data_IF_980600239016
#
_entry.id   IF_980600239016
#
_cell.length_a   1.000
_cell.length_b   1.000
_cell.length_c   1.000
_cell.angle_alpha   90.00
_cell.angle_beta   90.00
_cell.angle_gamma   90.00
#
_symmetry.space_group_name_H-M   'P 1'
#
loop_
_entity.id
_entity.type
_entity.pdbx_description
1 polymer ?
#
# COMPACT_ATOMS: atom_id res chain seq x y z
N UNK A 1 15.31 25.47 24.24
CA UNK A 1 14.92 24.60 23.55
C UNK A 1 13.61 24.66 23.04
N UNK A 2 13.43 25.04 21.88
CA UNK A 2 11.41 25.26 21.82
C UNK A 2 11.42 24.05 21.14
N UNK A 3 9.94 23.27 21.98
CA UNK A 3 9.46 22.36 21.54
C UNK A 3 9.18 22.12 20.33
N UNK A 4 8.93 21.51 19.13
CA UNK A 4 8.90 21.16 17.83
C UNK A 4 7.24 21.79 17.65
N UNK A 5 6.74 22.66 16.85
CA UNK A 5 5.89 22.96 16.51
C UNK A 5 4.94 21.50 15.62
N UNK A 6 3.87 21.37 16.89
CA UNK A 6 3.30 20.37 16.97
C UNK A 6 2.16 20.71 15.33
N UNK A 7 2.29 20.87 14.51
CA UNK A 7 1.44 21.10 13.05
C UNK A 7 1.41 20.02 12.41
N UNK A 8 1.09 18.79 13.13
CA UNK A 8 0.35 17.42 12.71
C UNK A 8 -0.88 17.76 12.32
N UNK A 9 -1.01 17.69 10.37
CA UNK A 9 -2.55 17.43 10.41
C UNK A 9 -3.88 16.48 10.88
N UNK A 10 -4.71 17.60 11.77
CA UNK A 10 -5.75 16.81 11.99
C UNK A 10 -6.30 15.92 10.77
N UNK A 11 -6.51 14.56 11.11
CA UNK A 11 -7.03 13.49 10.19
C UNK A 11 -8.40 14.22 10.13
N UNK A 12 -9.19 14.99 9.06
CA UNK A 12 -10.55 14.66 9.19
C UNK A 12 -11.03 13.29 10.08
N UNK A 13 -12.50 13.45 10.76
CA UNK A 13 -12.68 13.09 11.81
C UNK A 13 -13.25 11.59 11.25
N UNK A 14 -13.14 10.50 11.37
CA UNK A 14 -13.15 9.54 10.53
C UNK A 14 -15.29 9.55 9.86
N UNK A 15 -15.59 10.39 10.79
CA UNK A 15 -17.02 10.57 10.31
C UNK A 15 -17.14 11.40 9.39
N UNK A 16 -15.90 12.39 8.55
CA UNK A 16 -15.99 13.11 7.70
C UNK A 16 -15.18 12.03 6.49
N UNK A 17 -14.68 11.09 6.44
CA UNK A 17 -14.34 10.41 5.91
C UNK A 17 -15.68 9.30 5.63
N UNK A 18 -15.86 8.93 6.54
CA UNK A 18 -17.42 7.91 6.09
C UNK A 18 -18.70 8.59 5.70
N UNK A 19 -18.44 10.04 5.60
CA UNK A 19 -19.97 10.73 5.25
C UNK A 19 -19.47 10.90 3.78
N UNK A 20 -18.45 10.92 3.11
CA UNK A 20 -18.28 11.39 1.72
C UNK A 20 -18.73 10.38 0.38
N UNK A 21 -19.29 8.86 0.87
CA UNK A 21 -19.45 7.98 0.17
C UNK A 21 -18.07 7.93 -0.71
N UNK A 22 -17.58 8.01 -0.44
CA UNK A 22 -16.39 8.02 -1.41
C UNK A 22 -15.42 6.98 -0.33
N UNK A 23 -15.00 6.14 -1.08
CA UNK A 23 -13.81 5.00 -0.83
C UNK A 23 -12.10 5.94 -0.20
N UNK A 24 -11.96 5.30 0.53
CA UNK A 24 -11.21 5.45 1.55
C UNK A 24 -9.65 4.18 0.67
N UNK A 25 -8.64 5.13 0.52
CA UNK A 25 -7.42 4.51 -0.48
C UNK A 25 -6.16 4.66 0.25
N UNK A 26 -5.29 3.97 0.94
CA UNK A 26 -4.29 3.88 1.74
C UNK A 26 -2.79 2.99 0.84
N UNK A 27 -1.95 3.91 0.69
CA UNK A 27 -0.97 3.25 -0.13
C UNK A 27 0.42 3.38 1.30
N UNK A 28 1.22 2.23 1.58
CA UNK A 28 1.93 1.96 2.55
C UNK A 28 3.17 1.51 1.67
N UNK A 29 4.19 2.54 2.58
CA UNK A 29 4.98 2.79 1.71
C UNK A 29 5.48 3.35 0.11
N UNK A 30 4.72 4.32 0.24
CA UNK A 30 4.34 5.77 -0.56
C UNK A 30 5.72 5.92 -1.54
N UNK A 31 6.94 5.86 -0.64
CA UNK A 31 8.02 6.78 -1.51
C UNK A 31 8.13 7.87 -1.23
N UNK A 32 8.05 8.54 -2.85
CA UNK A 32 7.57 9.58 -3.08
C UNK A 32 6.32 10.27 -2.93
N UNK A 33 4.99 9.79 -2.98
CA UNK A 33 3.91 9.69 -3.20
C UNK A 33 3.27 10.24 -4.27
N UNK A 34 3.92 10.09 -5.30
CA UNK A 34 3.87 10.68 -6.94
C UNK A 34 2.23 9.81 -7.36
N UNK A 35 2.83 8.30 -6.70
CA UNK A 35 1.25 7.71 -7.08
C UNK A 35 -0.30 7.67 -6.40
N UNK A 36 -0.01 8.16 -5.21
CA UNK A 36 -1.02 8.94 -4.94
C UNK A 36 -1.91 9.99 -5.28
N UNK A 37 -1.16 10.88 -5.35
CA UNK A 37 -1.12 12.42 -5.41
C UNK A 37 -1.67 12.29 -7.35
N UNK A 38 -1.13 11.52 -7.79
CA UNK A 38 -1.73 11.75 -8.99
C UNK A 38 -3.19 10.76 -9.33
N UNK A 39 -3.49 9.41 -8.23
CA UNK A 39 -4.79 9.16 -8.17
C UNK A 39 -5.85 9.60 -7.69
N UNK A 40 -5.41 10.66 -6.66
CA UNK A 40 -6.41 11.91 -6.00
C UNK A 40 -6.57 12.64 -6.86
N UNK A 41 -6.06 13.25 -8.34
CA UNK A 41 -6.21 14.43 -9.01
C UNK A 41 -7.21 13.62 -9.84
N UNK A 42 -6.88 12.45 -10.63
CA UNK A 42 -7.50 12.09 -11.33
C UNK A 42 -9.15 11.23 -11.42
N UNK A 43 -9.40 10.86 -9.52
CA UNK A 43 -10.30 10.56 -8.96
C UNK A 43 -10.39 11.72 -7.47
N UNK A 44 -11.55 12.45 -7.95
CA UNK A 44 -11.74 13.70 -7.43
C UNK A 44 -12.58 13.01 -6.08
N UNK A 45 -13.85 12.11 -6.37
CA UNK A 45 -14.77 11.03 -5.44
C UNK A 45 -13.48 10.37 -4.48
N UNK A 46 -12.57 10.30 -4.55
CA UNK A 46 -11.88 9.08 -3.63
C UNK A 46 -10.76 9.91 -2.85
N UNK A 47 -11.17 9.56 -1.56
CA UNK A 47 -9.44 9.70 -0.57
C UNK A 47 -8.55 9.14 -0.47
N UNK A 48 -7.08 10.24 -0.38
CA UNK A 48 -5.96 9.11 -0.41
C UNK A 48 -5.16 9.35 0.38
N UNK A 49 -4.54 8.15 0.88
CA UNK A 49 -3.53 8.42 1.89
C UNK A 49 -2.21 7.91 1.80
N UNK A 50 -1.26 8.25 1.98
CA UNK A 50 0.26 7.88 1.35
C UNK A 50 1.02 7.76 2.69
N UNK A 51 1.48 6.79 3.10
CA UNK A 51 2.34 6.23 4.26
C UNK A 51 3.83 5.77 3.80
N UNK A 52 4.68 6.63 4.48
CA UNK A 52 5.77 5.91 4.57
C UNK A 52 6.86 6.29 5.46
N UNK A 53 8.07 5.94 6.20
CA UNK A 53 8.26 6.34 7.32
C UNK A 53 9.61 7.55 6.99
N UNK A 54 10.11 7.80 5.37
CA UNK A 54 10.51 8.61 4.92
C UNK A 54 10.10 9.69 4.73
N UNK A 55 10.21 10.82 5.54
CA UNK A 55 10.15 12.41 5.65
C UNK A 55 9.99 13.18 4.38
N UNK A 56 11.31 13.10 3.70
CA UNK A 56 12.04 14.03 3.14
C UNK A 56 11.11 13.98 1.53
N UNK A 57 10.78 12.34 0.69
CA UNK A 57 10.25 12.62 0.09
C UNK A 57 8.57 13.26 0.23
N UNK A 58 8.04 12.85 1.52
CA UNK A 58 6.97 12.87 1.81
C UNK A 58 6.26 14.76 1.41
N UNK A 59 7.65 15.05 1.95
CA UNK A 59 7.10 17.24 2.36
C UNK A 59 6.67 17.82 1.27
N UNK A 60 7.46 17.96 -0.12
CA UNK A 60 8.03 18.42 -1.59
C UNK A 60 6.21 17.85 -2.03
N UNK A 61 5.79 16.58 -1.35
CA UNK A 61 4.32 15.96 -2.75
C UNK A 61 3.50 17.13 -1.37
N UNK A 62 3.64 16.71 -0.25
CA UNK A 62 2.32 17.65 0.94
C UNK A 62 2.50 18.78 0.54
N UNK A 63 3.38 19.63 0.16
CA UNK A 63 3.79 21.15 0.34
C UNK A 63 2.53 21.35 -0.94
N UNK A 64 2.88 20.03 -2.34
CA UNK A 64 2.30 20.75 -3.68
C UNK A 64 0.57 20.83 -3.32
N UNK A 65 0.10 19.17 -2.72
CA UNK A 65 -1.46 19.10 -2.58
C UNK A 65 -2.14 19.84 -2.08
N UNK A 66 -0.95 21.04 -0.66
CA UNK A 66 -1.64 21.98 -0.35
C UNK A 66 -2.03 23.27 -1.31
N UNK A 67 -1.54 23.42 -2.41
CA UNK A 67 -1.83 24.09 -3.32
C UNK A 67 -3.18 24.24 -3.96
N UNK A 68 -3.51 25.48 -4.17
CA UNK A 68 -4.76 26.03 -5.04
C UNK A 68 -5.12 24.31 -6.18
N UNK A 69 -6.08 24.15 -6.10
CA UNK A 69 -6.43 22.83 -7.35
C UNK A 69 -5.96 23.50 -8.80
N UNK A 70 -6.23 24.27 -9.23
CA UNK A 70 -5.99 25.65 -10.44
C UNK A 70 -4.29 25.33 -10.94
N UNK A 71 -3.62 25.33 -9.75
CA UNK A 71 -2.15 25.38 -9.34
C UNK A 71 -1.38 23.89 -8.81
N UNK A 72 -2.23 22.57 -9.52
CA UNK A 72 -1.59 21.49 -8.99
C UNK A 72 -1.90 20.56 -7.40
N UNK A 73 -3.22 21.90 -6.55
CA UNK A 73 -3.32 20.98 -5.66
C UNK A 73 -3.88 19.83 -5.68
N UNK A 74 -4.69 19.31 -4.61
CA UNK A 74 -5.37 17.69 -4.08
C UNK A 74 -5.90 17.89 -2.93
N UNK A 75 -6.92 18.18 -2.73
CA UNK A 75 -7.72 18.55 -1.74
C UNK A 75 -7.96 17.27 -0.93
N UNK A 76 -8.07 16.19 -1.58
CA UNK A 76 -8.87 14.17 -1.29
C UNK A 76 -6.98 13.99 -1.21
N UNK A 77 -6.37 14.37 -0.89
CA UNK A 77 -4.87 13.25 -0.24
C UNK A 77 -4.78 13.62 0.99
N UNK A 78 -3.91 12.97 2.00
CA UNK A 78 -3.14 13.20 3.02
C UNK A 78 -1.61 12.48 2.37
N UNK A 79 -0.92 12.90 3.54
CA UNK A 79 0.65 12.18 3.48
C UNK A 79 1.17 12.13 4.91
N UNK A 80 1.67 10.63 6.00
CA UNK A 80 1.62 10.40 7.11
C UNK A 80 3.02 9.63 6.81
N UNK A 81 3.75 10.61 8.34
CA UNK A 81 5.08 9.44 8.05
C UNK A 81 4.80 9.01 9.24
N UNK A 82 4.85 7.52 9.06
CA UNK A 82 4.91 6.34 9.50
C UNK A 82 5.39 4.92 8.94
N UNK A 83 6.19 4.11 10.18
CA UNK A 83 5.95 2.63 9.74
C UNK A 83 4.68 1.77 9.83
N UNK A 84 4.93 0.73 8.78
CA UNK A 84 3.57 -0.09 8.71
C UNK A 84 3.63 -0.71 10.53
N UNK A 85 4.69 -1.11 11.15
CA UNK A 85 4.60 -1.60 12.43
C UNK A 85 3.70 -0.82 13.29
N UNK A 86 3.82 0.74 13.08
CA UNK A 86 3.27 1.51 13.97
C UNK A 86 2.40 2.88 13.45
N UNK A 87 1.10 1.97 12.97
CA UNK A 87 0.47 2.72 12.10
C UNK A 87 -0.87 3.83 13.18
N UNK A 88 -0.67 4.80 12.84
CA UNK A 88 -1.62 5.72 13.93
C UNK A 88 -2.96 4.95 14.41
N UNK A 89 -3.53 5.09 15.24
CA UNK A 89 -5.27 4.24 15.70
C UNK A 89 -6.11 4.78 14.53
N UNK A 90 -6.11 6.72 14.24
CA UNK A 90 -7.18 6.80 13.56
C UNK A 90 -7.45 6.70 12.68
N UNK A 91 -6.29 5.40 11.74
CA UNK A 91 -6.61 4.89 10.24
C UNK A 91 -7.44 3.76 10.86
N UNK A 92 -7.78 2.94 12.00
CA UNK A 92 -8.66 1.89 12.45
C UNK A 92 -9.06 1.63 11.52
N UNK A 93 -10.23 1.00 11.06
CA UNK A 93 -11.09 0.29 9.86
C UNK A 93 -11.39 1.49 8.68
N UNK A 94 -10.45 2.31 8.43
CA UNK A 94 -10.90 3.32 7.69
C UNK A 94 -10.88 3.37 5.95
N UNK A 95 -9.50 2.25 5.80
CA UNK A 95 -9.69 1.75 4.22
C UNK A 95 -10.70 1.08 3.60
N UNK A 96 -11.28 1.46 2.37
CA UNK A 96 -11.89 0.31 1.60
C UNK A 96 -10.42 -0.42 0.60
N UNK A 97 -9.69 -0.10 0.71
CA UNK A 97 -8.93 -0.26 -0.32
C UNK A 97 -7.52 -0.15 0.15
N UNK A 98 -6.27 -1.00 0.72
CA UNK A 98 -4.87 -0.87 1.21
C UNK A 98 -4.09 -1.20 0.12
N UNK A 99 -3.33 -0.49 -0.72
CA UNK A 99 -2.01 -0.78 -1.40
C UNK A 99 -1.04 -1.17 -0.97
N UNK A 100 -0.24 -1.75 -1.11
CA UNK A 100 1.29 -2.31 -0.51
C UNK A 100 2.23 -2.74 -2.21
N UNK A 101 2.84 -1.10 -2.97
CA UNK A 101 3.33 -1.55 -4.37
C UNK A 101 4.89 -1.31 -4.48
N UNK A 102 5.15 -2.19 -5.01
CA UNK A 102 6.72 -2.33 -4.85
C UNK A 102 7.88 -2.21 -3.83
N UNK A 103 7.06 -2.99 -2.61
CA UNK A 103 8.02 -2.76 -1.16
C UNK A 103 9.32 -2.98 -1.32
N UNK A 104 9.85 -2.24 -0.58
CA UNK A 104 11.50 -2.11 -0.38
C UNK A 104 11.80 -3.03 1.07
N UNK A 105 12.62 -3.40 1.26
CA UNK A 105 13.12 -3.20 2.76
C UNK A 105 12.79 -4.33 3.44
N UNK A 106 12.53 -3.99 4.75
CA UNK A 106 11.53 -4.25 5.98
C UNK A 106 9.68 -4.93 5.57
N UNK A 107 9.03 -3.87 4.73
CA UNK A 107 7.98 -3.77 4.47
C UNK A 107 8.07 -5.11 3.24
N UNK A 108 8.94 -5.51 2.03
CA UNK A 108 8.99 -6.09 1.32
C UNK A 108 8.92 -7.50 1.92
N UNK A 109 9.98 -7.70 2.79
CA UNK A 109 10.15 -8.90 3.71
C UNK A 109 8.65 -9.26 4.27
N UNK A 110 8.19 -8.35 4.63
CA UNK A 110 6.84 -9.18 5.90
C UNK A 110 6.17 -9.41 4.87
N UNK A 111 5.30 -8.61 3.55
CA UNK A 111 4.46 -9.31 2.92
C UNK A 111 5.21 -10.38 2.03
N UNK A 112 6.01 -10.12 1.52
CA UNK A 112 6.50 -11.45 0.67
C UNK A 112 7.04 -12.94 1.92
N UNK A 113 7.07 -12.78 2.72
CA UNK A 113 7.06 -13.86 3.87
C UNK A 113 5.59 -14.09 4.76
N UNK A 114 4.38 -12.88 4.70
CA UNK A 114 3.31 -13.22 5.48
C UNK A 114 3.82 -12.68 6.51
N UNK A 115 4.51 -12.05 7.19
CA UNK A 115 4.88 -11.56 8.39
C UNK A 115 3.61 -11.23 9.27
N UNK A 116 2.74 -11.62 10.37
CA UNK A 116 1.65 -12.05 10.71
C UNK A 116 1.39 -10.18 11.55
N UNK A 117 2.67 -10.34 12.82
CA UNK A 117 2.14 -9.05 13.19
C UNK A 117 2.15 -7.82 11.89
N UNK A 118 2.54 -7.46 11.25
CA UNK A 118 2.61 -6.49 9.63
C UNK A 118 1.25 -6.81 9.17
N UNK A 119 1.06 -7.73 8.76
CA UNK A 119 -0.68 -8.13 8.32
C UNK A 119 -1.60 -8.00 9.31
N UNK A 120 -1.29 -8.09 10.24
CA UNK A 120 -2.47 -7.86 11.49
C UNK A 120 -2.80 -6.34 11.47
N UNK A 121 -1.31 -5.69 11.22
CA UNK A 121 -1.47 -3.62 11.50
C UNK A 121 -2.14 -3.06 10.10
N UNK A 122 -2.20 -3.79 9.11
CA UNK A 122 -2.51 -3.78 7.53
C UNK A 122 -4.09 -3.81 7.49
N UNK A 123 -4.22 -5.50 8.76
CA UNK A 123 -5.83 -5.88 8.59
C UNK A 123 -6.72 -4.35 9.46
N UNK A 124 -5.58 -3.81 11.01
CA UNK A 124 -6.40 -3.33 11.82
C UNK A 124 -6.97 -1.90 10.95
N UNK A 125 -6.16 -1.21 10.02
CA UNK A 125 -6.74 -0.10 9.01
C UNK A 125 -8.09 -0.37 8.03
N UNK A 126 -8.09 -1.79 7.81
CA UNK A 126 -8.96 -2.01 6.82
C UNK A 126 -10.44 -2.15 7.77
N UNK A 127 -11.39 -0.91 6.88
CA UNK A 127 -12.79 -1.23 7.18
C UNK A 127 -13.16 -2.75 6.51
N UNK A 128 -14.58 -3.44 6.95
CA UNK A 128 -14.93 -4.39 6.19
C UNK A 128 -14.88 -4.32 4.78
N UNK A 129 -14.92 -5.62 4.43
CA UNK A 129 -14.77 -6.24 3.10
C UNK A 129 -13.66 -5.17 1.97
N UNK A 130 -12.80 -4.83 3.07
CA UNK A 130 -11.64 -3.99 2.29
C UNK A 130 -10.82 -5.10 1.59
N UNK A 131 -10.46 -4.65 0.22
CA UNK A 131 -9.06 -5.01 -0.60
C UNK A 131 -7.80 -4.86 0.25
N UNK A 132 -6.90 -5.53 -0.13
CA UNK A 132 -5.53 -5.73 -0.14
C UNK A 132 -4.81 -6.19 -1.11
N UNK A 133 -4.05 -4.78 -1.82
CA UNK A 133 -3.89 -5.23 -3.05
C UNK A 133 -2.06 -4.83 -2.65
N UNK A 134 -1.18 -6.37 -3.44
CA UNK A 134 0.58 -6.29 -2.95
C UNK A 134 0.53 -6.74 -4.47
N UNK A 135 2.02 -5.62 -4.58
CA UNK A 135 2.38 -6.21 -5.85
C UNK A 135 3.85 -6.18 -5.47
N UNK A 136 4.92 -7.41 -5.78
CA UNK A 136 6.01 -6.77 -5.32
C UNK A 136 6.92 -7.28 -6.48
N UNK A 137 7.48 -6.10 -7.24
CA UNK A 137 8.69 -6.55 -8.32
C UNK A 137 10.24 -7.31 -7.75
N UNK A 138 10.20 -8.00 -7.48
CA UNK A 138 11.56 -9.19 -6.68
C UNK A 138 11.89 -9.93 -7.99
N UNK A 139 13.14 -9.88 -8.49
CA UNK A 139 13.53 -10.69 -9.50
C UNK A 139 14.62 -11.72 -9.40
N UNK A 140 14.76 -12.82 -9.45
CA UNK A 140 15.39 -14.10 -8.69
C UNK A 140 16.59 -14.12 -8.63
N UNK A 141 16.98 -13.23 -9.63
CA UNK A 141 18.31 -13.08 -10.80
C UNK A 141 18.39 -11.61 -10.69
N UNK A 142 17.97 -10.89 -10.59
CA UNK A 142 19.06 -9.43 -10.71
C UNK A 142 18.90 -9.11 -9.14
N UNK A 143 18.28 -8.99 -8.11
CA UNK A 143 18.04 -8.74 -7.05
C UNK A 143 18.22 -9.68 -5.63
N UNK A 144 19.35 -11.00 -6.60
CA UNK A 144 19.64 -12.03 -4.98
C UNK A 144 19.94 -11.44 -3.86
N UNK A 145 21.35 -10.48 -4.02
CA UNK A 145 21.73 -9.98 -2.81
C UNK A 145 20.48 -9.32 -1.72
N UNK A 146 19.25 -8.90 -2.40
CA UNK A 146 18.21 -8.67 -1.57
C UNK A 146 17.40 -9.16 -0.95
N UNK A 147 17.24 -10.39 -2.07
CA UNK A 147 16.37 -11.50 -1.56
C UNK A 147 17.65 -12.61 -0.62
N UNK A 148 18.55 -12.54 -0.29
CA UNK A 148 19.46 -13.15 0.58
C UNK A 148 19.58 -12.39 2.10
N UNK A 149 19.74 -11.00 2.18
CA UNK A 149 19.46 -10.10 3.19
C UNK A 149 18.65 -10.14 3.91
N UNK A 150 17.51 -10.38 3.08
CA UNK A 150 16.33 -10.50 3.67
C UNK A 150 15.57 -11.58 4.00
N UNK A 151 16.34 -12.53 3.44
CA UNK A 151 15.95 -13.93 3.56
C UNK A 151 14.61 -15.23 3.19
N UNK A 152 14.01 -14.01 1.64
CA UNK A 152 12.97 -13.87 1.18
C UNK A 152 13.34 -15.75 0.24
N UNK A 153 12.23 -16.11 0.82
CA UNK A 153 11.84 -17.69 -0.55
C UNK A 153 11.37 -17.17 -1.58
N UNK A 154 11.83 -18.00 -2.93
CA UNK A 154 11.74 -17.27 -3.82
C UNK A 154 9.58 -17.51 -3.89
N UNK A 155 9.13 -16.44 -4.28
CA UNK A 155 7.99 -16.27 -4.70
C UNK A 155 7.48 -17.43 -5.84
N UNK A 156 7.24 -18.64 -5.59
CA UNK A 156 6.14 -19.30 -6.65
C UNK A 156 5.32 -19.52 -6.43
N UNK A 157 4.41 -20.30 -7.23
CA UNK A 157 2.50 -19.96 -6.90
C UNK A 157 2.79 -21.33 -6.21
N UNK A 158 3.34 -22.18 -5.96
CA UNK A 158 3.28 -23.07 -5.00
C UNK A 158 3.89 -22.59 -3.77
N UNK A 159 5.11 -22.15 -3.78
CA UNK A 159 5.10 -21.15 -2.42
C UNK A 159 3.85 -20.57 -1.82
N UNK A 160 3.43 -19.70 -2.36
CA UNK A 160 2.12 -18.68 -2.23
C UNK A 160 0.77 -19.20 -1.79
N UNK A 161 0.23 -20.39 -2.49
CA UNK A 161 -0.35 -21.72 -2.47
C UNK A 161 -0.07 -22.43 -0.99
N UNK A 162 0.89 -22.71 -0.60
CA UNK A 162 1.11 -23.75 0.67
C UNK A 162 1.49 -22.67 1.71
N UNK A 163 1.83 -21.91 1.68
CA UNK A 163 2.77 -20.93 2.88
C UNK A 163 1.58 -19.16 3.18
N UNK A 164 1.87 -18.30 2.04
CA UNK A 164 1.64 -17.64 1.88
C UNK A 164 -0.14 -17.17 2.27
N UNK A 165 -0.94 -18.42 1.55
CA UNK A 165 -2.36 -18.00 1.68
C UNK A 165 -2.97 -18.26 3.16
N UNK A 166 -2.54 -19.65 4.10
CA UNK A 166 -2.12 -19.60 5.47
C UNK A 166 -2.05 -18.75 6.40
N UNK A 167 -0.79 -17.75 5.75
CA UNK A 167 0.29 -16.69 6.57
C UNK A 167 -0.65 -15.48 6.41
N UNK A 168 -1.81 -15.18 5.39
CA UNK A 168 -2.36 -14.32 5.35
C UNK A 168 -4.09 -14.29 5.77
N UNK A 169 -4.38 -15.86 5.81
CA UNK A 169 -5.65 -16.07 6.75
C UNK A 169 -5.67 -16.29 7.84
N UNK A 170 -4.23 -16.30 8.36
CA UNK A 170 -3.83 -15.90 10.36
C UNK A 170 -4.07 -14.26 10.36
N UNK A 171 -4.03 -13.29 9.70
CA UNK A 171 -4.39 -12.38 9.72
C UNK A 171 -5.72 -11.85 9.38
N UNK A 172 -6.74 -12.48 9.05
CA UNK A 172 -7.74 -12.36 8.27
C UNK A 172 -7.92 -11.51 7.35
N UNK A 173 -6.90 -12.08 5.90
CA UNK A 173 -6.92 -11.77 4.44
C UNK A 173 -7.30 -12.87 3.83
N UNK A 174 -8.38 -13.09 3.00
CA UNK A 174 -8.80 -13.91 2.15
C UNK A 174 -8.03 -13.83 0.95
N UNK A 175 -6.59 -14.51 0.65
CA UNK A 175 -6.36 -14.67 -0.63
C UNK A 175 -6.96 -14.70 -2.47
N UNK A 176 -7.85 -13.99 -2.88
CA UNK A 176 -8.85 -14.07 -3.75
C UNK A 176 -8.84 -14.13 -5.17
N UNK A 177 -7.09 -13.42 -5.24
CA UNK A 177 -6.53 -13.63 -6.34
C UNK A 177 -4.96 -13.71 -6.39
N UNK A 178 -4.60 -14.23 -7.34
CA UNK A 178 -2.57 -13.95 -7.26
C UNK A 178 -2.17 -14.65 -8.41
N UNK A 179 -0.91 -13.78 -8.63
CA UNK A 179 -0.03 -14.29 -10.34
C UNK A 179 1.23 -14.35 -10.22
N UNK A 180 2.09 -14.70 -10.93
CA UNK A 180 3.01 -13.94 -11.30
C UNK A 180 3.37 -14.02 -12.98
N UNK A 181 3.90 -12.19 -13.24
CA UNK A 181 3.76 -11.88 -14.59
C UNK A 181 5.56 -11.81 -14.94
N UNK A 182 5.62 -12.17 -16.07
CA UNK A 182 6.66 -12.00 -16.88
C UNK A 182 6.74 -10.81 -17.82
N UNK A 183 7.39 -10.09 -18.49
CA UNK A 183 7.42 -9.04 -19.28
C UNK A 183 7.13 -9.48 -20.91
N UNK A 184 7.15 -10.81 -20.85
CA UNK A 184 6.35 -11.63 -22.15
C UNK A 184 4.56 -12.47 -22.22
N UNK A 185 4.12 -11.52 -20.78
CA UNK A 185 2.70 -11.83 -21.53
C UNK A 185 2.19 -10.44 -20.82
N UNK A 186 1.41 -10.15 -22.45
CA UNK A 186 0.08 -9.27 -22.24
C UNK A 186 -1.02 -9.45 -20.98
N UNK A 187 -0.87 -8.69 -20.42
CA UNK A 187 -1.76 -8.55 -19.16
C UNK A 187 -2.71 -8.16 -19.67
N UNK A 188 -4.43 -8.49 -19.75
CA UNK A 188 -5.63 -8.34 -20.62
C UNK A 188 -5.94 -7.76 -18.81
N UNK A 189 -5.30 -7.96 -18.09
CA UNK A 189 -6.33 -7.08 -16.84
C UNK A 189 -6.19 -5.72 -16.60
N UNK A 190 -7.04 -4.89 -15.82
CA UNK A 190 -7.20 -3.37 -15.98
C UNK A 190 -6.15 -2.70 -14.58
N UNK A 191 -5.78 -3.79 -13.84
CA UNK A 191 -4.54 -4.13 -13.15
C UNK A 191 -3.34 -3.71 -14.06
N UNK A 192 -2.32 -4.37 -14.59
CA UNK A 192 -1.27 -4.63 -15.43
C UNK A 192 -1.54 -3.37 -16.40
N UNK A 193 -2.57 -2.51 -16.98
CA UNK A 193 -2.13 -1.28 -17.46
C UNK A 193 -2.05 0.12 -16.55
N UNK A 194 -2.37 -0.11 -15.35
CA UNK A 194 -2.34 0.33 -14.10
C UNK A 194 -0.14 0.55 -13.95
N UNK A 195 0.12 -0.77 -14.05
CA UNK A 195 1.28 -0.44 -13.80
C UNK A 195 2.64 -0.20 -14.72
N UNK A 196 1.91 0.50 -16.01
CA UNK A 196 2.89 0.24 -17.16
C UNK A 196 4.38 0.49 -16.76
N UNK A 197 4.87 -1.13 -16.93
CA UNK A 197 5.87 -1.83 -16.63
C UNK A 197 6.98 -1.59 -18.00
N UNK A 198 8.13 -0.55 -17.89
CA UNK A 198 9.22 -0.37 -18.96
C UNK A 198 10.15 -1.36 -19.43
N UNK A 199 10.25 -2.37 -17.82
CA UNK A 199 11.05 -3.43 -17.61
C UNK A 199 10.90 -5.04 -17.55
N UNK A 200 11.71 -5.61 -18.11
CA UNK A 200 11.69 -7.20 -18.24
C UNK A 200 11.98 -7.49 -16.37
N UNK A 201 10.97 -7.31 -15.42
CA UNK A 201 10.94 -7.08 -14.46
C UNK A 201 10.31 -9.04 -13.78
N UNK A 202 9.99 -9.74 -12.90
CA UNK A 202 9.01 -10.85 -12.62
C UNK A 202 8.44 -9.82 -11.77
N UNK A 203 6.80 -9.75 -12.08
CA UNK A 203 5.91 -9.13 -10.86
C UNK A 203 5.21 -10.16 -10.37
N UNK A 204 4.89 -10.67 -8.88
CA UNK A 204 4.01 -11.38 -8.27
C UNK A 204 3.35 -10.08 -7.93
N UNK A 205 1.94 -10.83 -7.92
CA UNK A 205 0.55 -9.49 -7.30
C UNK A 205 -0.35 -10.77 -6.01
N UNK A 206 -0.62 -10.54 -5.26
CA UNK A 206 -2.11 -10.53 -4.63
C UNK A 206 -2.42 -9.81 -4.37
N UNK A 207 -3.98 -10.31 -4.14
CA UNK A 207 -4.97 -9.31 -4.01
C UNK A 207 -5.93 -10.10 -3.42
N UNK A 208 -6.03 -9.35 -1.66
CA UNK A 208 -7.00 -10.22 -0.47
C UNK A 208 -7.92 -9.60 -0.18
N UNK A 209 -8.94 -10.36 -0.01
CA UNK A 209 -10.23 -9.03 0.50
C UNK A 209 -10.05 -9.51 2.50
N UNK A 210 -10.80 -8.64 3.23
CA UNK A 210 -10.12 -8.56 4.67
C UNK A 210 -11.82 -9.05 4.97
N UNK A 211 -11.27 -10.09 5.84
CA UNK A 211 -12.59 -10.51 6.66
C UNK A 211 -13.14 -9.97 7.97
N UNK A 212 -14.45 -10.17 7.78
CA UNK A 212 -14.99 -9.66 8.94
C UNK A 212 -14.38 -10.21 10.37
N UNK A 213 -14.49 -9.15 10.98
CA UNK A 213 -14.26 -9.41 12.74
C UNK A 213 -15.59 -9.50 13.08
N UNK A 214 -15.81 -10.99 13.46
CA UNK A 214 -17.11 -11.61 13.82
C UNK A 214 -16.98 -10.95 15.35
#
# INVERSE_FOLDING_TARGET
MAAPSDNWIKLPSTDSLNHTGAGVIIDIGTGDGRFVYQSARRNPDKFYIGIDPNKRPLEKISEKSHRKPKKGGAPNVLFIQAAVEDLPAELDGVANEVHVHFPWGSLLRAVAVGDLPVLRNLRRICAPDALLEVVIGIDPVRDVSEIERLGITPLTLEFIDQVLVQNYAAARFEIIERGILTSSQSIGTSWARRLQFNEQRRITYLLSLAQNVG
#
